data_IF_076566803351
#
_entry.id   IF_076566803351
#
_cell.length_a   1.000
_cell.length_b   1.000
_cell.length_c   1.000
_cell.angle_alpha   90.00
_cell.angle_beta   90.00
_cell.angle_gamma   90.00
#
_symmetry.space_group_name_H-M   'P 1'
#
loop_
_entity.id
_entity.type
_entity.pdbx_description
1 polymer ?
#
# COMPACT_ATOMS: atom_id res chain seq x y z
N UNK A 1 -16.46 -8.70 -3.08
CA UNK A 1 -15.39 -8.78 -2.39
C UNK A 1 -14.54 -8.54 -2.76
N UNK A 2 -13.48 -7.87 -2.21
CA UNK A 2 -12.27 -7.26 -1.89
C UNK A 2 -10.81 -8.21 -2.96
N UNK A 3 -10.81 -7.68 -3.79
CA UNK A 3 -9.92 -8.87 -4.72
C UNK A 3 -8.54 -9.14 -4.33
N UNK A 4 -8.19 -7.86 -3.59
CA UNK A 4 -6.78 -7.26 -3.16
C UNK A 4 -7.02 -8.44 -1.53
N UNK A 5 -8.08 -9.10 -0.94
CA UNK A 5 -7.69 -9.63 0.71
C UNK A 5 -6.85 -10.64 0.64
N UNK A 6 -6.78 -11.80 -0.56
CA UNK A 6 -6.04 -12.72 -0.33
C UNK A 6 -4.47 -12.37 -0.67
N UNK A 7 -4.52 -11.30 -1.32
CA UNK A 7 -2.59 -10.51 -1.80
C UNK A 7 -2.57 -9.95 -0.18
N UNK A 8 -2.73 -9.38 0.57
CA UNK A 8 -2.25 -8.62 1.51
C UNK A 8 -2.60 -10.11 2.95
N UNK A 9 -3.07 -11.13 2.42
CA UNK A 9 -2.68 -12.44 3.42
C UNK A 9 -1.26 -13.21 3.02
N UNK A 10 -1.29 -13.15 2.12
CA UNK A 10 0.23 -14.35 1.46
C UNK A 10 1.12 -13.36 0.85
N UNK A 11 1.61 -12.45 0.84
CA UNK A 11 2.36 -11.13 0.51
C UNK A 11 2.75 -10.59 1.86
N UNK A 12 3.97 -10.79 2.37
CA UNK A 12 4.99 -10.07 3.86
C UNK A 12 4.91 -8.54 3.44
N UNK A 13 5.39 -8.01 2.04
CA UNK A 13 5.22 -6.85 1.90
C UNK A 13 3.76 -6.44 1.13
N UNK A 14 2.74 -6.30 1.86
CA UNK A 14 1.44 -5.54 1.40
C UNK A 14 1.45 -4.04 1.60
N UNK A 15 0.93 -3.65 0.67
CA UNK A 15 1.01 -2.17 0.68
C UNK A 15 -0.41 -1.82 0.50
N UNK A 16 -1.11 -0.89 1.21
CA UNK A 16 -2.63 -0.42 0.77
C UNK A 16 -2.64 1.57 0.55
N UNK A 17 -3.16 1.78 -0.27
CA UNK A 17 -3.14 3.66 0.07
C UNK A 17 -4.30 3.50 1.02
N UNK A 18 -4.34 5.44 1.66
CA UNK A 18 -5.20 5.76 2.70
C UNK A 18 -6.36 5.07 2.64
N UNK A 19 -7.37 5.15 1.58
CA UNK A 19 -8.41 4.88 1.11
C UNK A 19 -8.67 3.56 1.62
N UNK A 20 -7.86 2.56 2.03
CA UNK A 20 -7.97 1.03 2.60
C UNK A 20 -8.59 1.24 3.91
N UNK A 21 -8.34 2.11 4.98
CA UNK A 21 -8.39 2.79 5.89
C UNK A 21 -10.20 2.43 5.95
N UNK A 22 -10.95 3.01 5.02
CA UNK A 22 -12.53 3.52 5.09
C UNK A 22 -13.02 1.88 4.32
N UNK A 23 -12.09 0.76 4.28
CA UNK A 23 -12.70 -0.53 3.99
C UNK A 23 -12.09 -1.58 5.45
N UNK A 24 -11.06 -1.07 6.00
CA UNK A 24 -10.45 -1.36 7.14
C UNK A 24 -11.48 -2.76 7.47
N UNK A 25 -13.01 -2.57 8.26
CA UNK A 25 -13.60 -3.38 8.34
C UNK A 25 -14.44 -4.51 7.31
N UNK A 26 -14.22 -4.38 6.41
CA UNK A 26 -14.87 -5.49 5.24
C UNK A 26 -13.48 -6.06 4.58
N UNK A 27 -12.19 -6.35 4.96
CA UNK A 27 -11.30 -6.44 4.87
C UNK A 27 -10.78 -7.65 6.03
N UNK A 28 -10.01 -8.90 5.64
CA UNK A 28 -10.05 -10.13 5.77
C UNK A 28 -8.54 -9.88 6.59
N UNK A 29 -7.76 -9.46 6.02
CA UNK A 29 -6.43 -9.24 6.64
C UNK A 29 -6.26 -7.74 5.75
N UNK A 30 -5.82 -7.10 6.70
CA UNK A 30 -5.37 -5.35 6.38
C UNK A 30 -3.79 -5.64 5.68
N UNK A 31 -3.82 -4.90 5.18
CA UNK A 31 -2.10 -4.73 4.17
C UNK A 31 -1.49 -3.95 5.48
N UNK A 32 -0.07 -4.57 5.43
CA UNK A 32 1.31 -4.02 6.57
C UNK A 32 1.59 -2.98 6.41
N UNK A 33 1.63 -2.19 5.21
CA UNK A 33 2.04 -0.90 5.17
C UNK A 33 0.87 -0.09 4.85
N UNK A 34 0.74 1.11 5.20
CA UNK A 34 -0.66 1.89 4.65
C UNK A 34 0.14 3.67 4.22
N UNK A 35 -0.27 3.78 3.35
CA UNK A 35 0.17 5.06 3.05
C UNK A 35 -0.79 6.53 3.42
N UNK A 36 0.09 7.85 3.61
CA UNK A 36 -0.39 8.66 3.94
C UNK A 36 -1.60 9.03 3.47
N UNK A 37 -0.98 8.95 1.78
CA UNK A 37 -1.77 9.44 0.63
C UNK A 37 -3.78 8.54 -0.05
N UNK A 38 -4.55 9.70 -0.06
CA UNK A 38 -5.10 8.92 -0.67
C UNK A 38 -5.27 8.35 -2.39
N UNK A 39 -5.57 7.40 -2.61
CA UNK A 39 -5.68 7.23 -4.11
C UNK A 39 -4.61 6.98 -4.76
N UNK A 40 -4.36 7.84 -5.88
CA UNK A 40 -2.95 7.91 -6.55
C UNK A 40 -2.05 8.98 -5.73
N UNK A 41 -2.09 9.45 -4.83
CA UNK A 41 -1.83 10.12 -4.25
C UNK A 41 -0.60 9.22 -3.79
N UNK A 42 -1.68 8.18 -2.68
CA UNK A 42 -0.70 6.95 -2.16
C UNK A 42 0.34 6.45 -2.97
N UNK A 43 -0.06 6.06 -4.02
CA UNK A 43 0.32 5.48 -5.17
C UNK A 43 1.82 6.37 -5.60
N UNK A 44 1.68 7.64 -5.59
CA UNK A 44 3.11 8.67 -5.40
C UNK A 44 4.14 8.19 -4.46
N UNK A 45 3.20 8.57 -2.61
CA UNK A 45 3.99 8.26 -2.33
C UNK A 45 5.09 6.74 -1.85
N UNK A 46 4.04 5.84 -2.32
CA UNK A 46 4.52 4.96 -2.21
C UNK A 46 6.27 4.59 -2.93
N UNK A 47 5.91 5.14 -4.47
CA UNK A 47 6.65 4.77 -5.37
C UNK A 47 7.64 5.61 -4.93
N UNK A 48 7.82 6.71 -4.46
CA UNK A 48 9.21 7.67 -4.02
C UNK A 48 9.94 6.36 -2.92
N UNK A 49 9.34 6.58 -1.84
CA UNK A 49 9.75 5.56 -1.25
C UNK A 49 10.09 4.19 -1.93
N UNK A 50 9.90 3.47 -2.46
CA UNK A 50 10.30 2.62 -3.57
C UNK A 50 11.68 2.89 -4.01
N UNK A 51 11.70 3.78 -5.09
CA UNK A 51 12.78 4.06 -5.63
C UNK A 51 13.94 4.60 -4.47
N UNK A 52 13.45 5.72 -3.21
CA UNK A 52 14.44 6.07 -2.58
C UNK A 52 15.45 4.63 -1.92
N UNK A 53 14.57 3.62 -1.61
CA UNK A 53 15.01 2.29 -1.15
C UNK A 53 15.50 1.81 -1.91
N UNK A 54 15.63 1.65 -3.11
CA UNK A 54 16.14 0.92 -4.11
C UNK A 54 17.42 1.56 -4.30
N UNK A 55 17.91 2.60 -3.97
CA UNK A 55 18.84 3.81 -4.06
C UNK A 55 19.37 4.28 -5.17
N UNK A 56 17.73 4.55 -5.84
CA UNK A 56 17.71 5.89 -6.75
C UNK A 56 18.76 7.12 -6.43
N UNK A 57 19.60 7.03 -6.47
CA UNK A 57 19.97 8.45 -5.73
C UNK A 57 19.46 9.14 -7.43
N UNK A 58 19.30 10.35 -6.98
CA UNK A 58 18.57 11.53 -8.38
C UNK A 58 19.66 11.74 -9.16
N UNK A 59 19.32 11.58 -10.25
CA UNK A 59 20.24 12.28 -11.42
C UNK A 59 19.85 12.79 -12.50
#
# INVERSE_FOLDING_TARGET
MYKDAPMFESFEHSVGVANIRAFESQLKAPPRYVTHGHGGAGFVEFSGLLINARGGSEV
#
